data_IF_024899982530
#
_entry.id   IF_024899982530
#
_cell.length_a   1.000
_cell.length_b   1.000
_cell.length_c   1.000
_cell.angle_alpha   90.00
_cell.angle_beta   90.00
_cell.angle_gamma   90.00
#
_symmetry.space_group_name_H-M   'P 1'
#
loop_
_entity.id
_entity.type
_entity.pdbx_description
1 polymer ?
#
# COMPACT_ATOMS: atom_id res chain seq x y z
N UNK A 1 -22.79 13.60 -1.91
CA UNK A 1 -20.94 14.51 -2.10
C UNK A 1 -20.43 13.14 -1.82
N UNK A 2 -19.72 12.34 -2.91
CA UNK A 2 -18.47 11.68 -2.37
C UNK A 2 -17.13 12.72 -1.76
N UNK A 3 -16.85 11.87 -0.27
CA UNK A 3 -15.71 12.46 0.21
C UNK A 3 -14.74 12.37 -0.67
N UNK A 4 -13.34 13.50 -0.88
CA UNK A 4 -12.45 13.32 -1.89
C UNK A 4 -11.01 12.64 -1.11
N UNK A 5 -10.89 11.31 -0.26
CA UNK A 5 -10.51 10.32 0.39
C UNK A 5 -11.11 9.53 -0.72
N UNK A 6 -12.28 8.99 -0.42
CA UNK A 6 -13.11 7.65 -1.29
C UNK A 6 -12.71 7.98 -2.75
N UNK A 7 -12.57 9.35 -3.34
CA UNK A 7 -12.34 9.09 -4.80
C UNK A 7 -11.37 9.08 -5.08
N UNK A 8 -10.06 8.91 -4.13
CA UNK A 8 -8.58 8.29 -4.07
C UNK A 8 -8.67 6.92 -4.20
N UNK A 9 -9.46 6.41 -3.40
CA UNK A 9 -9.71 4.74 -3.34
C UNK A 9 -10.62 4.37 -5.07
N UNK A 10 -11.15 5.18 -5.21
CA UNK A 10 -12.12 4.49 -6.58
C UNK A 10 -10.74 4.88 -7.34
N UNK A 11 -10.62 5.74 -7.84
CA UNK A 11 -9.01 5.94 -8.47
C UNK A 11 -7.99 5.03 -9.14
N UNK A 12 -7.47 4.37 -7.69
CA UNK A 12 -6.82 3.29 -7.47
C UNK A 12 -7.49 1.86 -8.03
N UNK A 13 -8.86 1.72 -7.77
CA UNK A 13 -8.92 0.51 -8.10
C UNK A 13 -9.58 0.53 -9.86
N UNK A 14 -9.86 1.83 -10.26
CA UNK A 14 -10.41 2.14 -11.40
C UNK A 14 -9.23 2.28 -12.32
N UNK A 15 -7.96 2.38 -11.83
CA UNK A 15 -6.32 2.58 -12.40
C UNK A 15 -5.88 0.73 -12.95
N UNK A 16 -5.88 0.03 -11.23
CA UNK A 16 -5.88 -1.18 -11.59
C UNK A 16 -6.68 -2.01 -12.43
N UNK A 17 -7.90 -1.88 -12.65
CA UNK A 17 -8.87 -2.92 -13.17
C UNK A 17 -8.89 -2.41 -15.02
N UNK A 18 -8.12 -1.31 -15.36
CA UNK A 18 -7.71 -0.67 -16.66
C UNK A 18 -6.48 -1.73 -17.23
N UNK A 19 -5.29 -1.51 -15.81
CA UNK A 19 -4.26 -2.44 -16.17
C UNK A 19 -4.27 -4.01 -16.22
N UNK A 20 -4.87 -5.24 -15.71
CA UNK A 20 -5.36 -6.03 -15.95
C UNK A 20 -6.19 -6.19 -16.90
N UNK A 21 -6.82 -5.53 -17.31
CA UNK A 21 -7.98 -5.08 -18.83
C UNK A 21 -7.15 -5.22 -19.90
N UNK A 22 -6.04 -4.37 -19.75
CA UNK A 22 -4.99 -4.21 -20.95
C UNK A 22 -4.33 -5.20 -21.42
N UNK A 23 -4.34 -6.15 -22.59
CA UNK A 23 -3.48 -7.05 -22.49
C UNK A 23 -2.26 -6.34 -23.26
N UNK A 24 -1.50 -5.24 -23.23
CA UNK A 24 -0.43 -4.56 -23.57
C UNK A 24 0.79 -4.36 -21.98
N UNK A 25 -0.32 -4.28 -21.05
CA UNK A 25 0.28 -3.88 -19.85
C UNK A 25 0.17 -5.10 -19.36
N UNK A 26 1.08 -5.57 -18.81
CA UNK A 26 1.43 -6.84 -17.82
C UNK A 26 1.18 -8.13 -18.22
N UNK A 27 0.86 -8.89 -19.03
CA UNK A 27 0.36 -9.68 -19.70
C UNK A 27 0.66 -10.80 -18.84
N UNK A 28 -0.37 -11.49 -18.66
CA UNK A 28 -0.61 -12.67 -17.80
C UNK A 28 -0.12 -12.62 -16.03
N UNK A 29 0.02 -11.14 -15.73
CA UNK A 29 0.20 -10.96 -14.61
C UNK A 29 -1.17 -10.18 -14.20
N UNK A 30 -2.12 -10.64 -12.87
CA UNK A 30 -2.74 -9.89 -12.20
C UNK A 30 -2.35 -8.79 -11.20
N UNK A 31 -2.25 -7.40 -11.05
CA UNK A 31 -2.00 -6.98 -10.22
C UNK A 31 -3.42 -6.42 -8.80
N UNK A 32 -2.62 -7.17 -7.99
CA UNK A 32 -3.76 -6.46 -6.70
C UNK A 32 -3.63 -5.33 -6.21
N UNK A 33 -4.58 -5.24 -4.88
CA UNK A 33 -4.20 -3.82 -4.18
C UNK A 33 -4.46 -4.58 -2.52
N UNK A 34 -4.04 -3.56 -1.67
CA UNK A 34 -4.40 -3.21 -0.09
C UNK A 34 -4.61 -2.05 0.03
N UNK A 35 -5.78 -1.40 0.95
CA UNK A 35 -5.89 0.04 1.21
C UNK A 35 -5.99 0.07 3.07
N UNK A 36 -5.44 1.03 3.16
CA UNK A 36 -5.52 0.78 4.56
C UNK A 36 -5.69 2.49 4.61
N UNK A 37 -5.88 2.94 6.01
CA UNK A 37 -6.49 4.27 6.51
C UNK A 37 -4.64 5.07 7.31
N UNK A 38 -4.54 5.88 6.60
CA UNK A 38 -3.08 6.33 7.64
C UNK A 38 -3.35 7.38 8.86
N UNK A 39 -4.93 7.42 8.69
CA UNK A 39 -5.59 8.56 10.09
C UNK A 39 -5.11 9.75 9.58
N UNK A 40 -4.23 10.13 8.95
CA UNK A 40 -3.77 11.43 8.50
C UNK A 40 -2.64 11.46 9.69
N UNK A 41 -2.52 10.98 10.49
CA UNK A 41 -2.01 11.09 11.97
C UNK A 41 -0.18 10.26 11.61
N UNK A 42 1.03 10.84 11.63
CA UNK A 42 1.87 10.78 11.33
C UNK A 42 2.62 9.20 12.48
N UNK A 43 2.39 8.93 13.69
CA UNK A 43 2.62 8.25 14.74
C UNK A 43 1.45 6.72 13.97
N UNK A 44 0.87 7.17 13.49
CA UNK A 44 -0.46 6.05 13.69
C UNK A 44 0.02 5.38 11.62
N UNK A 45 0.24 6.48 10.85
CA UNK A 45 1.28 5.63 9.20
C UNK A 45 2.06 4.42 9.88
N UNK A 46 3.40 4.99 10.92
CA UNK A 46 3.92 3.70 11.36
C UNK A 46 3.25 2.26 11.63
N UNK A 47 2.49 2.52 12.15
CA UNK A 47 1.45 1.49 12.42
C UNK A 47 0.83 0.74 10.90
N UNK A 48 0.15 1.56 10.34
CA UNK A 48 -0.70 1.12 8.78
C UNK A 48 0.75 0.49 7.78
N UNK A 49 2.23 1.32 7.77
CA UNK A 49 2.87 0.58 7.24
C UNK A 49 3.54 -0.62 7.39
N UNK A 50 3.77 -0.83 8.36
CA UNK A 50 4.10 -2.05 9.37
C UNK A 50 3.05 -3.33 9.17
N UNK A 51 1.51 -2.71 9.19
CA UNK A 51 0.25 -4.07 8.80
C UNK A 51 0.26 -3.91 7.18
N UNK A 52 0.52 -3.55 6.55
CA UNK A 52 0.24 -3.18 4.99
C UNK A 52 2.03 -4.23 4.65
N UNK A 53 2.26 -4.15 5.21
CA UNK A 53 3.60 -5.04 4.95
C UNK A 53 4.17 -6.37 5.79
N UNK A 54 3.43 -6.82 6.67
CA UNK A 54 3.10 -7.94 7.44
C UNK A 54 1.85 -8.41 8.10
N UNK A 55 1.35 -9.31 7.40
CA UNK A 55 -0.13 -10.11 7.64
C UNK A 55 -0.25 -10.57 9.09
N UNK A 56 0.25 -10.20 10.15
CA UNK A 56 0.12 -10.63 10.80
C UNK A 56 -0.46 -9.89 12.45
N UNK A 57 -1.29 -10.37 12.93
CA UNK A 57 -1.87 -10.09 14.49
C UNK A 57 -0.79 -9.50 15.40
N UNK A 58 0.41 -9.95 15.24
CA UNK A 58 1.91 -9.63 16.25
C UNK A 58 2.86 -9.60 14.93
N UNK A 59 3.15 -8.23 15.01
CA UNK A 59 4.30 -7.72 14.59
C UNK A 59 5.45 -8.25 15.27
N UNK A 60 6.19 -8.88 14.48
CA UNK A 60 7.03 -9.78 14.75
C UNK A 60 8.36 -9.44 13.39
N UNK A 61 9.30 -8.02 13.22
CA UNK A 61 10.13 -7.60 12.42
C UNK A 61 10.43 -9.80 12.17
N UNK A 62 11.05 -9.99 10.51
CA UNK A 62 11.66 -10.65 10.48
C UNK A 62 10.83 -12.05 9.94
N UNK A 63 9.48 -11.98 10.66
CA UNK A 63 9.27 -13.22 10.63
C UNK A 63 8.53 -13.20 9.34
N UNK A 64 8.94 -14.64 8.65
CA UNK A 64 7.91 -15.19 7.13
C UNK A 64 7.25 -16.26 7.40
N UNK A 65 6.01 -16.23 7.58
CA UNK A 65 4.90 -17.68 7.62
C UNK A 65 3.93 -17.33 6.93
N UNK A 66 2.94 -18.20 5.91
CA UNK A 66 1.89 -17.73 5.32
C UNK A 66 2.02 -17.94 3.67
N UNK A 67 1.59 -17.62 3.18
CA UNK A 67 1.27 -17.05 1.49
C UNK A 67 1.57 -15.32 1.89
N UNK A 68 2.68 -15.83 1.12
CA UNK A 68 3.70 -14.04 0.75
C UNK A 68 2.87 -13.37 -0.45
N UNK A 69 2.17 -12.75 -0.17
CA UNK A 69 1.52 -11.45 -1.57
C UNK A 69 2.29 -10.57 -0.93
N UNK A 70 3.66 -10.50 -1.99
CA UNK A 70 4.52 -9.48 -1.77
C UNK A 70 4.21 -8.61 -2.00
N UNK A 71 4.42 -7.32 -0.94
CA UNK A 71 4.10 -6.29 -1.75
C UNK A 71 5.00 -5.40 -2.65
N UNK A 72 4.80 -4.86 -3.56
CA UNK A 72 5.91 -4.68 -4.73
C UNK A 72 6.05 -2.82 -4.87
N UNK A 73 4.91 -2.15 -3.98
CA UNK A 73 4.99 -0.88 -3.98
C UNK A 73 4.19 -0.18 -3.17
N UNK A 74 4.18 0.88 -2.81
CA UNK A 74 3.03 1.13 -2.34
C UNK A 74 2.56 3.15 -2.42
N UNK A 75 1.57 3.17 -2.62
CA UNK A 75 0.69 4.49 -3.01
C UNK A 75 0.53 5.29 -1.73
N UNK A 76 0.90 6.23 -1.11
CA UNK A 76 0.50 6.92 -0.48
C UNK A 76 1.19 8.07 0.17
N UNK A 77 0.72 8.32 1.50
CA UNK A 77 1.67 9.82 2.13
C UNK A 77 0.79 11.15 1.16
N UNK A 78 -0.46 11.36 1.71
CA UNK A 78 -1.29 12.22 1.56
C UNK A 78 -0.62 13.78 1.83
N UNK A 79 0.15 13.74 2.86
CA UNK A 79 0.47 15.21 3.57
C UNK A 79 2.47 14.62 3.34
N UNK A 80 3.42 15.67 3.26
CA UNK A 80 4.77 15.31 3.83
C UNK A 80 4.97 14.72 4.50
N UNK A 81 4.84 14.85 5.99
CA UNK A 81 5.22 14.49 6.87
C UNK A 81 4.69 12.76 7.17
N UNK A 82 3.45 12.05 6.50
CA UNK A 82 3.02 11.00 6.94
C UNK A 82 4.01 10.26 5.54
N UNK A 83 3.97 11.13 4.01
CA UNK A 83 4.70 10.21 3.21
C UNK A 83 6.13 10.20 3.81
N UNK A 84 7.02 11.03 4.45
CA UNK A 84 8.24 10.60 5.65
C UNK A 84 7.96 9.55 6.43
N UNK A 85 7.21 9.46 6.97
CA UNK A 85 7.06 8.36 8.27
C UNK A 85 6.98 6.57 7.20
N UNK A 86 6.27 7.16 6.24
CA UNK A 86 6.62 6.06 5.52
C UNK A 86 7.42 5.18 4.98
N UNK A 87 7.90 6.36 3.86
CA UNK A 87 9.09 6.22 3.43
C UNK A 87 10.25 5.87 4.23
N UNK A 88 10.82 6.44 5.66
CA UNK A 88 11.06 5.46 7.00
C UNK A 88 10.72 3.77 6.97
N UNK A 89 9.75 3.40 6.93
CA UNK A 89 10.38 1.80 6.97
C UNK A 89 10.01 1.30 5.84
N UNK A 90 9.36 1.95 4.38
CA UNK A 90 9.42 1.20 3.31
C UNK A 90 11.19 1.01 3.07
N UNK A 91 11.78 1.89 2.87
CA UNK A 91 13.40 2.30 2.69
C UNK A 91 13.82 1.03 3.08
N UNK A 92 13.73 0.42 4.31
CA UNK A 92 14.98 -0.56 5.21
C UNK A 92 14.38 -2.01 4.51
N UNK A 93 12.86 -2.00 4.04
CA UNK A 93 12.56 -3.49 3.26
C UNK A 93 12.40 -2.90 1.70
N UNK A 94 13.23 -1.69 1.08
CA UNK A 94 13.41 -1.43 -0.59
C UNK A 94 12.60 -1.80 -1.16
N UNK A 95 11.41 -1.28 -0.83
CA UNK A 95 9.81 -1.50 -1.42
C UNK A 95 9.89 0.12 -1.59
N UNK A 96 9.18 0.63 -2.78
CA UNK A 96 9.04 1.66 -3.46
C UNK A 96 7.93 2.53 -2.88
N UNK A 97 7.89 4.09 -2.96
CA UNK A 97 6.70 4.38 -2.51
C UNK A 97 6.69 5.60 -3.75
#
# INVERSE_FOLDING_TARGET
>A
VVTKFYQHILALVFAIDEINDDPKILPNITLGFRIYDSYSHSRLTYRTALGLLFKSHHFIPNYKCGIQENVIGVIGGLSSDTSLCMANILKLYKIPQ
#
